data_IF_257734648339
#
_entry.id   IF_257734648339
#
_cell.length_a   1.000
_cell.length_b   1.000
_cell.length_c   1.000
_cell.angle_alpha   90.00
_cell.angle_beta   90.00
_cell.angle_gamma   90.00
#
_symmetry.space_group_name_H-M   'P 1'
#
loop_
_entity.id
_entity.type
_entity.pdbx_description
1 polymer ?
#
# COMPACT_ATOMS: atom_id res chain seq x y z
N UNK A 1 -22.85 -31.66 -25.00
CA UNK A 1 -21.26 -29.95 -25.61
C UNK A 1 -20.22 -31.05 -25.93
N UNK A 2 -19.32 -30.27 -27.14
CA UNK A 2 -18.37 -30.72 -26.84
C UNK A 2 -16.76 -29.24 -26.98
N UNK A 3 -16.64 -29.11 -25.86
CA UNK A 3 -15.79 -27.95 -25.90
C UNK A 3 -14.23 -28.81 -26.28
N UNK A 4 -13.37 -27.97 -27.33
CA UNK A 4 -12.33 -28.68 -27.52
C UNK A 4 -11.91 -27.63 -28.36
N UNK A 5 -11.24 -26.04 -28.39
CA UNK A 5 -10.75 -25.68 -29.37
C UNK A 5 -9.69 -24.92 -27.90
N UNK A 6 -8.63 -25.72 -27.18
CA UNK A 6 -7.84 -25.41 -26.87
C UNK A 6 -6.92 -24.37 -27.60
N UNK A 7 -7.68 -22.96 -26.70
CA UNK A 7 -6.47 -21.97 -27.78
C UNK A 7 -5.29 -21.69 -26.52
N UNK A 8 -4.34 -21.33 -27.28
CA UNK A 8 -2.76 -21.52 -26.73
C UNK A 8 -2.55 -20.32 -27.12
N UNK A 9 -1.41 -19.42 -26.01
CA UNK A 9 -1.00 -18.39 -25.99
C UNK A 9 0.54 -18.26 -26.37
N UNK A 10 0.92 -17.58 -27.32
CA UNK A 10 2.61 -17.43 -27.42
C UNK A 10 2.94 -15.92 -27.11
N UNK A 11 4.05 -15.71 -25.67
CA UNK A 11 4.35 -14.54 -25.36
C UNK A 11 5.59 -13.90 -25.93
N UNK A 12 5.92 -12.99 -26.55
CA UNK A 12 7.29 -12.37 -26.98
C UNK A 12 7.78 -11.39 -26.87
N UNK A 13 8.99 -10.79 -26.36
CA UNK A 13 9.13 -9.76 -26.10
C UNK A 13 9.43 -8.81 -27.43
N UNK A 14 10.39 -9.19 -27.98
CA UNK A 14 10.91 -7.75 -29.31
C UNK A 14 10.50 -8.49 -30.39
N UNK A 15 10.43 -10.19 -30.81
CA UNK A 15 9.99 -10.79 -32.14
C UNK A 15 9.13 -12.55 -32.02
N UNK A 16 8.86 -12.65 -32.71
CA UNK A 16 8.39 -14.18 -32.85
C UNK A 16 8.75 -14.76 -35.03
N UNK A 17 9.76 -15.21 -34.65
CA UNK A 17 10.01 -16.22 -36.12
C UNK A 17 9.01 -17.00 -36.32
N UNK A 18 8.52 -17.06 -37.14
CA UNK A 18 7.35 -18.26 -37.49
C UNK A 18 7.93 -18.63 -38.97
N UNK A 19 8.21 -20.40 -38.76
CA UNK A 19 8.42 -21.08 -39.82
C UNK A 19 7.08 -22.09 -40.70
N UNK A 20 6.55 -21.93 -41.79
CA UNK A 20 5.55 -21.82 -42.77
C UNK A 20 6.37 -23.24 -43.77
N UNK A 21 5.77 -24.24 -44.17
CA UNK A 21 5.79 -25.36 -44.39
C UNK A 21 4.71 -25.78 -45.30
N UNK A 22 4.89 -25.69 -46.96
CA UNK A 22 3.97 -26.26 -47.90
C UNK A 22 4.28 -26.97 -48.41
N UNK A 23 3.52 -28.15 -48.74
CA UNK A 23 4.10 -29.23 -50.35
C UNK A 23 3.23 -28.91 -51.50
N UNK A 24 3.75 -28.83 -52.12
CA UNK A 24 2.82 -29.86 -53.78
C UNK A 24 3.47 -30.34 -54.29
N UNK A 25 2.95 -31.93 -55.02
CA UNK A 25 3.34 -33.15 -55.55
C UNK A 25 3.39 -32.97 -56.99
N UNK A 26 2.99 -31.81 -57.47
CA UNK A 26 2.76 -32.19 -59.33
C UNK A 26 3.64 -30.74 -59.57
N UNK A 27 3.18 -29.14 -59.44
CA UNK A 27 3.90 -28.21 -59.90
C UNK A 27 4.67 -27.36 -58.70
N UNK A 28 4.83 -27.85 -57.46
CA UNK A 28 5.76 -26.85 -56.60
C UNK A 28 5.03 -25.83 -56.00
N UNK A 29 5.99 -25.35 -54.92
CA UNK A 29 5.03 -23.48 -54.18
C UNK A 29 6.34 -22.60 -55.24
N UNK A 30 5.31 -21.83 -55.53
CA UNK A 30 5.84 -20.21 -56.64
C UNK A 30 5.89 -19.27 -55.39
N UNK A 31 4.92 -19.01 -54.39
CA UNK A 31 4.90 -18.07 -52.86
C UNK A 31 4.06 -18.68 -52.27
N UNK A 32 4.36 -18.53 -50.81
CA UNK A 32 3.07 -18.27 -49.78
C UNK A 32 3.01 -16.74 -49.23
N UNK A 33 1.39 -16.84 -48.76
CA UNK A 33 1.47 -15.88 -48.30
C UNK A 33 1.01 -16.34 -47.02
N UNK A 34 1.53 -14.84 -45.73
CA UNK A 34 0.55 -14.68 -44.47
C UNK A 34 0.06 -13.82 -43.75
N UNK A 35 -1.32 -13.91 -43.31
CA UNK A 35 -1.96 -13.15 -42.75
C UNK A 35 -2.04 -13.27 -40.83
N UNK A 36 -1.92 -11.84 -40.93
CA UNK A 36 -1.94 -11.15 -38.84
C UNK A 36 -3.55 -10.95 -38.94
N UNK A 37 -4.16 -11.52 -38.34
CA UNK A 37 -5.56 -10.86 -37.55
C UNK A 37 -5.51 -10.47 -36.05
N UNK A 38 -5.74 -9.51 -35.70
CA UNK A 38 -6.01 -8.84 -34.26
C UNK A 38 -7.08 -9.73 -33.88
N UNK A 39 -6.89 -10.00 -32.07
CA UNK A 39 -7.96 -10.59 -31.61
C UNK A 39 -9.47 -9.72 -31.49
N UNK A 40 -10.63 -10.61 -32.09
CA UNK A 40 -11.39 -9.75 -31.07
C UNK A 40 -11.51 -9.24 -29.96
N UNK A 41 -11.87 -7.89 -29.45
CA UNK A 41 -11.92 -7.06 -28.31
C UNK A 41 -10.07 -6.90 -27.62
N UNK A 42 -9.14 -7.28 -28.39
CA UNK A 42 -8.31 -6.66 -27.82
C UNK A 42 -7.62 -5.40 -28.35
N UNK A 43 -6.91 -4.76 -27.89
CA UNK A 43 -6.60 -2.96 -27.72
C UNK A 43 -6.61 -2.58 -29.31
N UNK A 44 -6.79 -1.20 -29.11
CA UNK A 44 -6.49 -0.47 -30.33
C UNK A 44 -4.98 -0.15 -30.67
N UNK A 45 -4.50 -0.09 -30.33
CA UNK A 45 -2.70 0.02 -30.01
C UNK A 45 -2.02 -1.04 -30.58
N UNK A 46 -2.99 -2.29 -30.67
CA UNK A 46 -2.50 -3.44 -31.52
C UNK A 46 -2.62 -3.16 -32.89
N UNK A 47 -1.59 -3.66 -33.75
CA UNK A 47 -1.48 -3.77 -35.06
C UNK A 47 -3.63 -4.50 -35.91
N UNK A 48 -3.91 -3.86 -36.50
CA UNK A 48 -5.37 -4.37 -36.66
C UNK A 48 -5.07 -5.61 -38.03
N UNK A 49 -4.01 -5.67 -39.15
CA UNK A 49 -4.20 -6.54 -39.95
C UNK A 49 -3.00 -6.36 -40.56
N UNK A 50 -2.53 -7.38 -40.71
CA UNK A 50 -0.83 -7.35 -41.60
C UNK A 50 -1.09 -8.50 -42.44
N UNK A 51 -0.34 -8.62 -43.86
CA UNK A 51 -0.42 -9.43 -44.79
C UNK A 51 0.70 -9.21 -45.85
N UNK A 52 1.46 -10.09 -45.75
CA UNK A 52 2.69 -10.14 -46.57
C UNK A 52 3.07 -11.29 -47.52
N UNK A 53 3.52 -11.10 -48.66
CA UNK A 53 4.16 -12.53 -49.50
C UNK A 53 5.64 -12.83 -48.75
N UNK A 54 5.86 -14.54 -48.88
CA UNK A 54 7.17 -14.76 -49.02
C UNK A 54 7.29 -15.02 -50.21
N UNK A 55 8.10 -14.47 -51.07
CA UNK A 55 8.61 -14.59 -52.72
C UNK A 55 9.35 -15.86 -52.86
N UNK A 56 8.56 -16.14 -53.96
CA UNK A 56 9.78 -17.75 -54.61
C UNK A 56 11.08 -17.70 -54.25
N UNK A 57 12.20 -16.76 -54.39
CA UNK A 57 13.37 -16.48 -54.12
C UNK A 57 13.75 -16.91 -52.95
N UNK A 58 12.70 -16.13 -51.64
CA UNK A 58 12.85 -16.33 -50.62
C UNK A 58 12.59 -17.77 -49.82
N UNK A 59 11.97 -18.91 -50.44
CA UNK A 59 11.87 -20.32 -50.09
C UNK A 59 13.16 -20.85 -49.76
N UNK A 60 13.10 -21.47 -49.31
CA UNK A 60 13.84 -22.85 -49.20
C UNK A 60 13.41 -24.33 -49.86
N UNK A 61 13.64 -24.80 -50.54
CA UNK A 61 13.29 -26.08 -51.20
C UNK A 61 14.27 -27.53 -50.92
N UNK A 62 13.08 -28.50 -50.12
CA UNK A 62 13.86 -29.81 -50.19
C UNK A 62 14.02 -30.05 -51.89
N UNK A 63 15.21 -31.38 -51.46
CA UNK A 63 16.24 -31.74 -53.08
C UNK A 63 14.97 -32.39 -53.59
N UNK A 64 14.08 -32.59 -53.75
CA UNK A 64 12.88 -33.04 -55.00
C UNK A 64 12.08 -32.15 -55.18
N UNK A 65 12.12 -30.92 -54.84
CA UNK A 65 11.60 -29.34 -55.17
C UNK A 65 9.97 -29.32 -54.80
N UNK A 66 9.34 -30.47 -53.81
CA UNK A 66 7.96 -30.72 -53.17
C UNK A 66 7.53 -29.67 -51.68
N UNK A 67 8.98 -29.38 -51.18
CA UNK A 67 7.75 -29.17 -50.31
C UNK A 67 9.10 -27.48 -50.25
N UNK A 68 8.08 -26.64 -49.77
CA UNK A 68 8.60 -25.22 -49.89
C UNK A 68 8.92 -25.08 -48.09
N UNK A 69 9.82 -24.37 -47.73
CA UNK A 69 9.80 -24.02 -46.48
C UNK A 69 9.96 -22.45 -46.44
N UNK A 70 9.04 -21.52 -45.91
CA UNK A 70 9.23 -19.82 -45.79
C UNK A 70 9.97 -19.45 -44.68
N UNK A 71 10.11 -18.31 -44.02
CA UNK A 71 10.54 -17.44 -42.81
C UNK A 71 9.90 -16.54 -42.92
N UNK A 72 9.22 -15.58 -41.59
CA UNK A 72 9.25 -14.40 -41.65
C UNK A 72 9.13 -13.92 -39.95
N UNK A 73 9.06 -13.20 -39.64
CA UNK A 73 9.17 -11.92 -38.39
C UNK A 73 8.35 -11.19 -38.23
N UNK A 74 7.53 -11.81 -37.35
CA UNK A 74 6.25 -10.64 -36.47
C UNK A 74 7.15 -10.28 -35.32
N UNK A 75 7.42 -8.88 -35.92
CA UNK A 75 8.62 -7.71 -34.81
C UNK A 75 8.23 -6.73 -34.34
N UNK A 76 7.81 -6.70 -32.92
CA UNK A 76 7.26 -5.37 -32.39
C UNK A 76 7.92 -4.47 -32.49
N UNK A 77 7.80 -3.44 -32.54
CA UNK A 77 7.98 -1.79 -32.25
C UNK A 77 7.45 -0.81 -30.83
N UNK A 78 7.97 0.20 -30.25
CA UNK A 78 7.44 1.31 -29.63
C UNK A 78 6.24 1.45 -30.16
N UNK A 79 5.58 1.25 -31.49
CA UNK A 79 4.54 1.76 -32.25
C UNK A 79 3.33 0.55 -32.59
N UNK A 80 4.09 -0.47 -32.39
CA UNK A 80 3.39 -1.75 -33.19
C UNK A 80 3.73 -3.07 -32.22
N UNK A 81 2.73 -3.13 -31.29
CA UNK A 81 2.18 -4.54 -30.90
C UNK A 81 1.42 -5.50 -31.50
N UNK A 82 1.58 -6.30 -30.93
CA UNK A 82 0.33 -7.61 -31.77
C UNK A 82 0.05 -8.58 -30.68
N UNK A 83 -1.52 -8.76 -30.92
CA UNK A 83 -2.12 -9.57 -30.38
C UNK A 83 -3.32 -10.20 -31.73
N UNK A 84 -2.96 -11.33 -31.57
CA UNK A 84 -3.79 -11.56 -32.81
C UNK A 84 -3.45 -13.44 -32.95
N UNK A 85 -4.49 -13.97 -33.83
CA UNK A 85 -3.66 -14.92 -35.08
C UNK A 85 -3.17 -14.99 -36.20
N UNK A 86 -2.40 -15.80 -36.42
CA UNK A 86 -1.51 -15.66 -37.92
C UNK A 86 -2.57 -16.89 -38.29
N UNK A 87 -2.51 -16.53 -40.30
CA UNK A 87 -2.81 -17.43 -40.99
C UNK A 87 -2.27 -17.34 -42.01
N UNK A 88 -1.75 -18.68 -42.81
CA UNK A 88 -1.55 -18.62 -44.35
C UNK A 88 -1.73 -19.26 -45.19
N UNK A 89 -1.37 -19.08 -46.87
CA UNK A 89 -1.77 -19.84 -47.86
C UNK A 89 -0.61 -19.78 -48.76
N UNK A 90 -0.28 -21.00 -49.28
CA UNK A 90 0.39 -21.45 -50.49
C UNK A 90 -0.21 -21.48 -52.10
N UNK A 91 0.29 -20.74 -52.76
CA UNK A 91 0.20 -20.88 -54.22
C UNK A 91 0.93 -21.64 -55.04
N UNK A 92 0.70 -22.30 -56.16
CA UNK A 92 1.42 -23.40 -56.45
C UNK A 92 2.05 -22.50 -58.31
N UNK A 93 3.43 -23.10 -58.65
CA UNK A 93 3.37 -22.54 -60.05
C UNK A 93 2.29 -22.46 -61.05
N UNK A 94 1.31 -23.49 -60.98
CA UNK A 94 0.43 -23.29 -62.24
C UNK A 94 -0.59 -21.93 -61.87
N UNK A 95 -0.71 -21.59 -60.60
CA UNK A 95 -1.34 -20.32 -60.27
C UNK A 95 -2.67 -20.84 -58.88
N UNK A 96 -2.56 -22.09 -58.74
CA UNK A 96 -3.51 -22.66 -57.56
C UNK A 96 -3.57 -22.00 -56.19
N UNK A 97 -4.28 -21.65 -55.52
CA UNK A 97 -3.76 -21.06 -54.34
C UNK A 97 -4.64 -22.09 -53.03
N UNK A 98 -3.77 -22.36 -51.89
CA UNK A 98 -5.08 -23.31 -50.80
C UNK A 98 -5.70 -22.66 -49.65
N UNK A 99 -6.51 -23.37 -49.41
CA UNK A 99 -7.14 -22.61 -48.49
C UNK A 99 -6.15 -22.06 -46.92
N UNK A 100 -7.30 -20.96 -46.50
CA UNK A 100 -6.04 -20.34 -44.91
C UNK A 100 -6.13 -22.10 -44.39
N UNK A 101 -4.82 -22.33 -44.14
CA UNK A 101 -4.27 -22.55 -42.65
C UNK A 101 -3.47 -21.47 -41.31
N UNK A 102 -4.80 -22.09 -40.33
CA UNK A 102 -4.28 -21.06 -38.98
C UNK A 102 -3.32 -22.00 -38.20
N UNK A 103 -2.62 -20.85 -37.27
CA UNK A 103 -1.42 -21.16 -36.46
C UNK A 103 -1.86 -22.22 -35.20
N UNK A 104 -2.73 -23.29 -35.45
CA UNK A 104 -3.89 -24.19 -34.80
C UNK A 104 -4.26 -23.32 -33.51
N UNK A 105 -5.00 -22.47 -33.85
CA UNK A 105 -5.71 -21.71 -32.42
C UNK A 105 -4.53 -20.65 -31.66
N UNK A 106 -3.63 -20.49 -31.86
CA UNK A 106 -2.76 -19.72 -31.19
C UNK A 106 -2.91 -18.21 -30.80
N UNK A 107 -2.64 -17.78 -30.47
CA UNK A 107 -2.61 -15.90 -29.72
C UNK A 107 -1.38 -15.78 -29.72
N UNK A 108 -0.71 -15.00 -31.13
CA UNK A 108 0.64 -14.70 -30.66
C UNK A 108 0.59 -13.16 -30.21
N UNK A 109 1.47 -12.67 -28.94
CA UNK A 109 1.41 -11.69 -28.33
C UNK A 109 2.97 -11.53 -28.62
N UNK A 110 3.27 -10.31 -29.46
CA UNK A 110 4.49 -9.56 -29.26
C UNK A 110 4.36 -8.15 -28.92
N UNK A 111 5.01 -7.78 -27.65
CA UNK A 111 5.44 -6.81 -26.86
C UNK A 111 6.56 -6.63 -26.21
N UNK A 112 6.62 -5.29 -26.65
CA UNK A 112 8.13 -4.60 -26.13
C UNK A 112 7.58 -3.69 -25.31
N UNK A 113 6.86 -3.12 -24.85
CA UNK A 113 6.50 -2.08 -23.98
C UNK A 113 6.09 -2.45 -23.04
N UNK A 114 7.11 -1.62 -21.67
CA UNK A 114 6.40 -1.83 -20.55
C UNK A 114 5.51 -1.24 -19.71
N UNK A 115 4.58 -1.93 -18.80
CA UNK A 115 3.08 -1.61 -18.43
C UNK A 115 3.95 -0.25 -17.63
N UNK A 116 2.63 1.00 -17.73
CA UNK A 116 2.88 1.82 -16.56
C UNK A 116 2.15 1.99 -15.36
N UNK A 117 2.51 2.17 -14.62
CA UNK A 117 1.30 1.98 -12.85
C UNK A 117 1.71 2.99 -12.00
N UNK A 118 0.73 3.69 -11.67
CA UNK A 118 0.54 5.20 -10.86
C UNK A 118 -0.15 4.76 -9.78
N UNK A 119 0.16 4.44 -8.69
CA UNK A 119 -0.69 4.38 -7.37
C UNK A 119 -0.56 5.91 -6.40
N UNK A 120 -2.01 5.78 -6.14
CA UNK A 120 -2.48 6.86 -5.18
C UNK A 120 -2.95 6.57 -4.24
N UNK A 121 -2.49 7.49 -2.63
CA UNK A 121 -3.57 7.34 -2.11
C UNK A 121 -4.31 8.14 -1.13
N UNK A 122 -5.41 7.50 -0.75
CA UNK A 122 -6.19 9.12 -0.38
C UNK A 122 -7.32 8.49 0.73
N UNK A 123 -8.15 8.91 1.66
CA UNK A 123 -8.96 9.16 3.11
C UNK A 123 -10.01 8.24 1.76
N UNK A 124 -10.80 7.09 2.19
CA UNK A 124 -11.74 6.24 1.12
C UNK A 124 -12.98 6.70 1.76
N UNK A 125 -12.85 7.34 2.88
CA UNK A 125 -14.37 8.31 3.16
C UNK A 125 -14.60 9.82 3.16
N UNK A 126 -15.65 10.12 3.25
CA UNK A 126 -16.15 11.49 3.30
C UNK A 126 -15.88 12.08 4.75
N UNK A 127 -15.28 12.97 5.17
CA UNK A 127 -14.47 13.14 6.68
C UNK A 127 -13.34 12.76 7.16
N UNK A 128 -13.07 11.89 6.76
CA UNK A 128 -11.88 10.99 6.97
C UNK A 128 -10.64 12.10 6.17
N UNK A 129 -9.39 12.36 6.82
CA UNK A 129 -8.29 13.32 6.69
C UNK A 129 -7.19 12.55 6.94
N UNK A 130 -6.17 12.79 5.96
CA UNK A 130 -4.26 12.49 6.71
C UNK A 130 -4.43 13.47 7.91
N UNK A 131 -4.04 13.48 9.02
CA UNK A 131 -3.63 13.96 10.39
C UNK A 131 -2.67 14.47 10.67
N UNK A 132 -1.44 13.73 10.33
CA UNK A 132 -0.12 13.54 10.35
C UNK A 132 0.85 13.35 9.78
N UNK A 133 2.28 13.42 9.49
CA UNK A 133 2.72 12.79 8.32
C UNK A 133 4.43 12.70 9.78
N UNK A 134 4.67 11.39 10.03
CA UNK A 134 6.09 11.39 11.03
C UNK A 134 6.94 10.43 10.59
N UNK A 135 8.23 10.94 11.01
CA UNK A 135 9.29 9.80 10.62
C UNK A 135 8.55 8.56 11.26
N UNK A 136 8.90 7.37 10.09
CA UNK A 136 8.66 5.96 10.58
C UNK A 136 9.36 4.91 12.24
N UNK A 137 8.57 4.43 12.66
CA UNK A 137 8.98 4.06 14.20
C UNK A 137 10.40 2.46 13.14
N UNK A 138 11.32 2.09 13.87
CA UNK A 138 11.69 0.77 14.04
C UNK A 138 11.77 -0.06 14.80
N UNK A 139 12.64 -0.88 14.95
CA UNK A 139 12.34 -2.09 16.26
C UNK A 139 13.74 -1.30 17.29
N UNK A 140 14.65 -0.19 16.46
CA UNK A 140 15.63 0.20 17.99
C UNK A 140 15.39 1.29 18.22
N UNK A 141 14.30 2.05 17.56
CA UNK A 141 13.82 4.01 17.89
C UNK A 141 12.30 4.51 17.39
N UNK A 142 11.71 4.47 17.96
CA UNK A 142 10.26 4.83 18.46
C UNK A 142 10.89 7.01 18.75
N UNK A 143 10.54 7.80 17.07
CA UNK A 143 10.51 9.34 17.47
C UNK A 143 9.60 9.87 17.27
N UNK A 144 8.74 9.34 15.80
CA UNK A 144 7.38 9.78 15.14
C UNK A 144 7.81 11.27 15.35
N UNK A 145 8.94 12.17 15.18
CA UNK A 145 9.03 13.15 14.23
C UNK A 145 8.36 13.59 13.91
N UNK A 146 7.95 14.93 13.83
CA UNK A 146 7.41 15.88 12.54
C UNK A 146 7.72 15.43 11.16
N UNK A 147 7.42 15.62 10.28
CA UNK A 147 7.34 15.45 8.56
C UNK A 147 7.45 16.53 7.87
N UNK A 148 7.93 17.77 7.81
CA UNK A 148 7.27 18.70 7.19
C UNK A 148 6.99 18.55 5.32
N UNK A 149 8.20 17.80 4.63
CA UNK A 149 7.79 17.07 3.53
C UNK A 149 7.89 15.61 3.77
N UNK A 150 7.18 15.05 2.86
CA UNK A 150 7.19 13.23 3.18
C UNK A 150 8.35 12.64 2.60
N UNK A 151 8.98 11.82 2.23
CA UNK A 151 10.50 11.34 1.90
C UNK A 151 10.17 9.60 2.16
N UNK A 152 11.10 8.77 1.74
CA UNK A 152 11.28 7.25 1.81
C UNK A 152 10.86 6.75 3.32
N UNK A 153 11.55 7.75 4.35
CA UNK A 153 11.09 7.37 5.91
C UNK A 153 9.69 7.61 6.55
N UNK A 154 8.72 8.46 5.65
CA UNK A 154 7.65 9.03 6.16
C UNK A 154 6.83 7.84 6.80
N UNK A 155 5.82 7.94 7.54
CA UNK A 155 4.45 7.22 8.07
C UNK A 155 3.17 8.27 8.01
N UNK A 156 2.30 7.97 7.25
CA UNK A 156 1.09 8.91 7.17
C UNK A 156 -0.31 8.45 8.14
N UNK A 157 -0.59 8.96 8.89
CA UNK A 157 -1.89 8.67 10.29
C UNK A 157 -2.91 9.42 9.67
N UNK A 158 -3.80 8.75 9.18
CA UNK A 158 -5.29 8.89 8.86
C UNK A 158 -6.51 8.30 9.87
N UNK A 159 -6.98 9.31 10.62
CA UNK A 159 -8.27 9.29 11.31
C UNK A 159 -9.77 8.33 10.62
N UNK A 160 -8.63 7.18 9.83
CA UNK A 160 -10.34 6.40 9.04
C UNK A 160 -9.42 5.61 7.94
N UNK A 161 -10.37 4.92 6.91
CA UNK A 161 -10.35 4.32 6.55
C UNK A 161 -9.17 4.81 5.29
N UNK A 162 -8.47 4.24 4.47
CA UNK A 162 -7.51 4.82 3.16
C UNK A 162 -8.09 3.90 2.14
N UNK A 163 -7.79 4.27 1.17
CA UNK A 163 -7.97 4.06 0.03
C UNK A 163 -6.60 4.00 -0.79
N UNK A 164 -5.96 2.97 -1.77
CA UNK A 164 -4.78 2.90 -2.55
C UNK A 164 -5.64 2.74 -3.55
N UNK A 165 -5.39 3.44 -4.87
CA UNK A 165 -6.01 3.34 -5.98
C UNK A 165 -4.60 3.09 -7.17
N UNK A 166 -4.74 2.07 -8.10
CA UNK A 166 -3.51 1.05 -8.27
C UNK A 166 -3.86 1.24 -10.22
N UNK A 167 -3.62 1.97 -11.03
CA UNK A 167 -3.76 2.35 -12.72
C UNK A 167 -2.74 1.89 -13.36
N UNK A 168 -3.28 0.98 -13.79
CA UNK A 168 -2.24 0.28 -14.82
C UNK A 168 -2.34 0.96 -16.34
N UNK A 169 -1.43 1.63 -17.49
CA UNK A 169 -1.78 1.11 -18.69
C UNK A 169 -0.77 0.62 -19.46
N UNK A 170 -1.66 -0.67 -20.32
CA UNK A 170 -0.83 -1.70 -20.47
C UNK A 170 -2.11 -2.26 -21.75
N UNK A 171 -1.92 -2.36 -23.00
CA UNK A 171 -2.43 -2.77 -24.16
C UNK A 171 -2.84 -4.32 -24.08
N UNK A 172 -2.03 -4.93 -23.69
CA UNK A 172 -1.68 -6.73 -23.55
C UNK A 172 -1.99 -7.14 -21.73
N UNK A 173 -2.59 -6.20 -21.38
CA UNK A 173 -3.11 -6.52 -19.53
C UNK A 173 -3.97 -7.58 -19.58
N UNK A 174 -3.20 -8.49 -18.60
CA UNK A 174 -3.44 -9.43 -17.52
C UNK A 174 -3.33 -9.96 -16.18
N UNK A 175 -4.26 -9.47 -15.42
CA UNK A 175 -5.16 -9.42 -14.37
C UNK A 175 -4.16 -9.93 -13.50
N UNK A 176 -3.51 -11.62 -13.78
CA UNK A 176 -2.97 -12.46 -13.03
C UNK A 176 -1.54 -12.21 -12.82
N UNK A 177 -1.15 -11.09 -13.65
CA UNK A 177 0.58 -10.91 -13.98
C UNK A 177 0.89 -9.75 -13.00
N UNK A 178 -0.74 -8.85 -11.95
CA UNK A 178 0.16 -7.95 -10.79
C UNK A 178 -0.44 -8.53 -9.69
N UNK A 179 0.91 -9.06 -8.95
CA UNK A 179 1.01 -9.28 -7.91
C UNK A 179 1.20 -8.19 -6.82
N UNK A 180 0.34 -8.02 -6.02
CA UNK A 180 -0.05 -7.00 -5.01
C UNK A 180 0.29 -8.14 -3.58
N UNK A 181 0.94 -6.87 -2.56
CA UNK A 181 1.46 -7.85 -1.46
C UNK A 181 0.49 -6.78 -0.61
N UNK A 182 -0.49 -6.91 0.57
CA UNK A 182 -0.62 -6.02 1.78
C UNK A 182 -0.35 -6.74 2.94
N UNK A 183 0.21 -5.68 3.76
CA UNK A 183 0.96 -6.26 5.16
C UNK A 183 0.04 -5.72 6.05
N UNK A 184 -0.20 -5.80 7.18
CA UNK A 184 -0.84 -5.13 8.17
C UNK A 184 0.15 -5.47 9.93
N UNK A 185 0.50 -4.57 10.15
CA UNK A 185 1.41 -4.60 11.39
C UNK A 185 2.51 -5.25 11.17
N UNK A 186 3.16 -5.43 10.17
CA UNK A 186 4.37 -6.13 9.67
C UNK A 186 3.69 -7.71 9.00
N UNK A 187 2.66 -7.86 9.31
CA UNK A 187 2.38 -9.16 8.86
C UNK A 187 1.44 -9.00 7.96
N UNK A 188 2.35 -9.94 6.83
CA UNK A 188 1.45 -10.40 5.08
C UNK A 188 -0.40 -10.65 5.53
N UNK A 189 -0.80 -10.15 5.05
CA UNK A 189 -2.60 -10.92 5.04
C UNK A 189 -2.78 -10.65 3.19
N UNK A 190 -1.96 -10.47 2.54
CA UNK A 190 -2.64 -11.04 1.26
C UNK A 190 -1.17 -10.93 0.77
N UNK A 191 -1.33 -12.11 -0.34
CA UNK A 191 -0.04 -11.96 -1.89
C UNK A 191 -0.02 -12.60 -2.68
N UNK A 192 -0.54 -12.04 -3.58
CA UNK A 192 -1.10 -12.81 -4.90
C UNK A 192 -1.85 -11.89 -5.95
N UNK A 193 -2.10 -12.63 -7.06
CA UNK A 193 -3.11 -11.44 -7.99
C UNK A 193 -4.77 -11.37 -7.20
N UNK A 194 -5.16 -10.33 -7.40
CA UNK A 194 -6.77 -9.95 -7.36
C UNK A 194 -7.64 -11.09 -7.57
N UNK A 195 -7.54 -12.17 -6.45
CA UNK A 195 -8.38 -12.92 -6.66
C UNK A 195 -10.13 -12.96 -6.51
N UNK A 196 -10.80 -13.97 -6.85
CA UNK A 196 -12.28 -13.98 -6.55
C UNK A 196 -12.89 -13.45 -5.17
N UNK A 197 -11.47 -13.73 -4.03
CA UNK A 197 -12.56 -13.56 -2.87
C UNK A 197 -11.69 -12.16 -2.50
N UNK A 198 -11.76 -10.92 -2.44
CA UNK A 198 -11.45 -9.62 -1.97
C UNK A 198 -11.76 -9.23 -0.75
N UNK A 199 -12.20 -10.15 0.02
CA UNK A 199 -12.28 -9.01 1.53
C UNK A 199 -11.34 -9.87 2.40
N UNK A 200 -10.52 -9.31 3.45
CA UNK A 200 -9.72 -9.57 4.27
C UNK A 200 -10.85 -9.11 5.77
N UNK A 201 -10.57 -10.71 6.07
CA UNK A 201 -11.33 -10.18 7.60
C UNK A 201 -10.59 -10.94 8.71
N UNK A 202 -11.09 -10.38 9.65
CA UNK A 202 -10.33 -11.37 10.65
C UNK A 202 -11.73 -11.36 11.85
N UNK A 203 -12.38 -12.45 12.30
CA UNK A 203 -13.53 -12.47 12.38
C UNK A 203 -14.57 -11.69 12.24
N UNK A 204 -15.74 -10.84 12.24
CA UNK A 204 -16.17 -10.58 11.98
C UNK A 204 -15.84 -9.21 11.17
N UNK A 205 -14.90 -8.73 11.90
CA UNK A 205 -13.74 -6.74 10.98
C UNK A 205 -13.57 -7.10 9.71
N UNK A 206 -14.12 -6.32 8.79
CA UNK A 206 -13.25 -6.21 8.04
C UNK A 206 -12.25 -5.55 7.59
N UNK A 207 -10.77 -6.51 7.71
CA UNK A 207 -9.28 -5.55 7.69
C UNK A 207 -9.36 -4.71 6.40
N UNK A 208 -9.24 -5.29 5.26
CA UNK A 208 -9.27 -4.47 3.85
C UNK A 208 -10.19 -5.05 3.07
N UNK A 209 -10.37 -4.85 2.03
CA UNK A 209 -11.35 -4.71 0.63
C UNK A 209 -10.50 -4.41 -0.82
N UNK A 210 -10.97 -5.41 -1.72
CA UNK A 210 -10.38 -5.25 -3.02
C UNK A 210 -11.23 -4.87 -3.87
N UNK A 211 -11.32 -4.05 -4.72
CA UNK A 211 -12.07 -3.69 -5.88
C UNK A 211 -12.02 -4.77 -7.37
N UNK A 212 -13.04 -5.36 -8.22
CA UNK A 212 -12.69 -6.05 -9.29
C UNK A 212 -11.94 -4.78 -10.47
N UNK A 213 -10.85 -5.16 -11.16
CA UNK A 213 -10.56 -4.73 -11.48
C UNK A 213 -11.23 -4.27 -13.07
N UNK A 214 -11.25 -2.59 -13.30
CA UNK A 214 -12.15 -1.83 -14.56
C UNK A 214 -11.16 -1.99 -15.24
N UNK A 215 -11.56 -2.10 -16.64
CA UNK A 215 -10.60 -2.62 -17.69
C UNK A 215 -11.32 -1.49 -18.94
N UNK A 216 -11.22 0.11 -19.04
CA UNK A 216 -10.77 0.26 -20.08
C UNK A 216 -9.42 -0.04 -21.52
N UNK A 217 -10.71 -0.66 -22.59
CA UNK A 217 -9.81 -1.39 -23.70
C UNK A 217 -9.60 -0.25 -24.95
N UNK A 218 -10.25 0.90 -24.68
CA UNK A 218 -10.05 2.19 -26.31
C UNK A 218 -8.84 2.97 -25.07
N UNK A 219 -8.51 3.15 -24.08
CA UNK A 219 -7.42 3.92 -23.33
C UNK A 219 -6.57 3.08 -23.05
N UNK A 220 -6.01 1.46 -23.29
CA UNK A 220 -5.45 0.96 -22.58
C UNK A 220 -5.41 0.63 -20.95
N UNK A 221 -6.06 1.37 -20.06
CA UNK A 221 -6.05 1.12 -19.13
C UNK A 221 -6.98 0.42 -18.17
N UNK A 222 -6.18 -0.03 -17.26
CA UNK A 222 -6.61 -0.98 -15.94
C UNK A 222 -6.85 -0.19 -14.34
N UNK A 223 -7.61 -0.21 -13.52
CA UNK A 223 -7.63 0.09 -12.35
C UNK A 223 -8.28 -0.49 -11.32
N UNK A 224 -7.44 -0.89 -10.10
CA UNK A 224 -8.21 -1.65 -9.25
C UNK A 224 -7.55 -0.61 -7.87
N UNK A 225 -8.96 -0.69 -6.91
CA UNK A 225 -8.60 -0.14 -5.66
C UNK A 225 -8.90 -1.15 -4.39
N UNK A 226 -8.04 -0.50 -3.50
CA UNK A 226 -7.23 -1.22 -1.89
C UNK A 226 -8.24 0.02 -0.79
N UNK A 227 -9.13 -0.87 -0.37
CA UNK A 227 -9.62 -0.12 0.88
C UNK A 227 -9.07 -0.76 2.32
N UNK A 228 -8.25 -0.32 3.07
CA UNK A 228 -7.97 -0.40 4.48
C UNK A 228 -8.46 0.25 5.18
N UNK A 229 -9.49 -0.34 6.24
CA UNK A 229 -10.49 0.19 7.14
C UNK A 229 -9.79 -0.54 8.52
N UNK A 230 -9.79 -1.74 8.89
CA UNK A 230 -9.09 -1.50 10.30
C UNK A 230 -8.02 -1.10 10.81
N UNK A 231 -8.11 -0.47 12.25
CA UNK A 231 -7.14 0.64 12.92
C UNK A 231 -5.07 -0.67 12.78
N UNK A 232 -4.51 0.18 12.13
CA UNK A 232 -3.12 -0.48 11.78
C UNK A 232 -2.33 0.38 11.09
N UNK A 233 -1.18 -0.27 10.79
CA UNK A 233 0.16 -0.17 9.74
C UNK A 233 0.33 -0.88 8.24
N UNK A 234 -0.27 -0.10 7.28
CA UNK A 234 -0.24 -0.96 6.35
C UNK A 234 1.01 -0.50 5.42
N UNK A 235 1.27 -1.88 4.62
CA UNK A 235 2.18 -1.44 3.18
C UNK A 235 1.77 -2.32 1.85
N UNK A 236 1.87 -1.20 1.15
CA UNK A 236 1.56 -2.23 0.08
C UNK A 236 2.60 -2.36 -0.73
N UNK A 237 2.71 -3.52 -1.38
CA UNK A 237 3.85 -3.85 -2.16
C UNK A 237 3.38 -4.52 -3.92
N UNK A 238 3.69 -3.48 -4.81
CA UNK A 238 3.04 -4.44 -6.40
C UNK A 238 4.38 -4.60 -6.92
N UNK A 239 4.17 -6.23 -7.46
CA UNK A 239 5.45 -6.81 -8.39
C UNK A 239 4.73 -7.21 -9.61
N UNK A 240 4.91 -6.49 -10.94
CA UNK A 240 4.47 -6.78 -11.93
C UNK A 240 5.57 -6.93 -13.14
N UNK A 241 5.65 -7.57 -13.85
CA UNK A 241 6.24 -8.29 -15.03
C UNK A 241 4.84 -8.75 -16.01
N UNK A 242 4.67 -7.87 -17.18
CA UNK A 242 3.84 -8.47 -18.12
C UNK A 242 3.85 -9.96 -18.60
N UNK A 243 2.93 -10.53 -18.99
CA UNK A 243 2.97 -12.06 -19.79
C UNK A 243 4.39 -11.79 -21.19
N UNK A 244 4.68 -10.77 -21.69
CA UNK A 244 6.01 -10.72 -22.54
C UNK A 244 7.67 -10.81 -21.76
N UNK A 245 7.34 -10.16 -20.65
CA UNK A 245 8.77 -9.98 -20.13
C UNK A 245 9.57 -8.90 -20.05
N UNK A 246 7.94 -8.03 -20.03
CA UNK A 246 8.14 -6.53 -19.61
C UNK A 246 8.49 -6.11 -18.40
N UNK A 247 8.92 -5.83 -17.30
CA UNK A 247 8.22 -5.01 -15.70
C UNK A 247 8.19 -3.88 -16.38
N UNK A 248 7.21 -3.60 -15.09
CA UNK A 248 6.18 -2.48 -15.07
C UNK A 248 7.63 -0.94 -14.58
N UNK A 249 7.43 0.15 -15.21
CA UNK A 249 7.60 1.20 -14.67
C UNK A 249 6.22 2.10 -13.79
N UNK A 250 6.58 2.46 -12.16
CA UNK A 250 5.57 2.85 -11.67
C UNK A 250 6.16 4.09 -11.02
N UNK A 251 4.85 5.09 -10.35
CA UNK A 251 4.63 6.55 -10.02
C UNK A 251 4.05 6.34 -8.40
N UNK A 252 4.36 7.43 -8.08
CA UNK A 252 3.16 7.49 -6.81
C UNK A 252 3.79 8.83 -6.08
N UNK A 253 1.78 9.06 -5.59
CA UNK A 253 1.84 10.67 -4.82
C UNK A 253 2.57 10.53 -3.78
N UNK A 254 3.09 9.36 -2.78
CA UNK A 254 3.23 9.14 -1.60
C UNK A 254 4.31 11.02 -1.09
N UNK A 255 5.07 10.52 -1.76
CA UNK A 255 6.22 11.81 -2.08
C UNK A 255 6.78 12.01 -3.33
N UNK A 256 7.45 13.17 -3.57
CA UNK A 256 8.13 13.74 -4.86
C UNK A 256 8.94 12.52 -5.53
N UNK A 257 9.08 12.27 -6.74
CA UNK A 257 9.78 11.31 -7.29
C UNK A 257 9.71 10.28 -6.59
N UNK A 258 8.84 10.23 -6.04
CA UNK A 258 8.72 8.44 -6.01
C UNK A 258 7.73 7.32 -6.96
N UNK A 259 9.10 7.15 -7.84
CA UNK A 259 9.13 5.87 -9.03
C UNK A 259 10.44 5.00 -9.16
N UNK A 260 10.19 4.13 -9.96
CA UNK A 260 11.16 2.95 -10.36
C UNK A 260 10.64 1.89 -11.42
N UNK A 261 11.18 0.89 -11.20
CA UNK A 261 10.77 -0.37 -12.24
C UNK A 261 11.13 -1.87 -10.64
N UNK A 262 10.13 -2.58 -11.71
CA UNK A 262 9.51 -3.97 -11.81
C UNK A 262 9.17 -3.98 -10.48
N UNK A 263 9.29 -3.07 -8.58
CA UNK A 263 8.71 -3.63 -7.79
C UNK A 263 8.65 -2.55 -6.79
N UNK A 264 7.57 -2.36 -6.81
CA UNK A 264 6.68 -1.04 -5.56
C UNK A 264 6.53 -1.10 -4.36
N UNK A 265 6.79 0.16 -3.17
CA UNK A 265 6.79 -0.46 -1.84
C UNK A 265 6.40 0.80 -1.37
N UNK A 266 5.30 0.64 -0.41
CA UNK A 266 4.81 2.13 -0.21
C UNK A 266 5.45 2.42 0.80
N UNK A 267 5.09 3.86 1.81
CA UNK A 267 5.06 4.20 2.61
C UNK A 267 4.68 3.44 4.19
N UNK A 268 4.29 3.26 4.97
CA UNK A 268 3.87 2.92 5.57
C UNK A 268 2.27 4.03 6.15
N UNK A 269 1.21 3.44 5.67
CA UNK A 269 -0.23 4.12 6.23
C UNK A 269 -0.59 3.86 7.37
N UNK A 270 -0.89 4.49 8.42
CA UNK A 270 -2.03 3.88 9.18
C UNK A 270 -3.27 4.61 9.62
N UNK A 271 -3.98 3.51 9.72
CA UNK A 271 -5.66 3.52 9.47
C UNK A 271 -5.61 4.00 11.48
N UNK A 272 -6.45 4.64 11.77
CA UNK A 272 -6.41 4.81 13.23
C UNK A 272 -7.84 5.70 13.68
N UNK A 273 -8.73 5.14 14.35
CA UNK A 273 -9.92 5.43 14.45
C UNK A 273 -10.18 4.95 16.14
N UNK A 274 -9.03 4.64 16.66
CA UNK A 274 -9.56 4.57 18.33
C UNK A 274 -9.25 6.02 19.06
N UNK A 275 -9.67 5.73 20.09
CA UNK A 275 -9.99 7.13 21.35
C UNK A 275 -8.71 6.99 22.28
N UNK A 276 -8.37 8.10 22.78
CA UNK A 276 -6.56 7.17 23.70
C UNK A 276 -7.70 7.41 25.09
N UNK A 277 -6.86 6.98 26.04
CA UNK A 277 -7.40 6.63 27.17
C UNK A 277 -6.61 7.04 28.46
N UNK A 278 -6.96 7.31 29.46
CA UNK A 278 -6.10 7.71 30.41
C UNK A 278 -6.63 7.06 31.70
N UNK A 279 -5.36 6.67 32.60
CA UNK A 279 -5.71 6.41 34.03
C UNK A 279 -4.52 7.30 34.33
N UNK A 280 -5.21 7.40 35.58
CA UNK A 280 -4.21 8.25 36.85
C UNK A 280 -4.41 7.70 38.22
N UNK A 281 -3.49 6.92 38.74
CA UNK A 281 -3.15 6.14 40.09
C UNK A 281 -2.35 7.23 40.88
N UNK A 282 -2.38 6.89 42.62
CA UNK A 282 -1.66 7.01 43.46
C UNK A 282 -1.51 5.97 44.51
N UNK A 283 0.13 6.71 44.97
CA UNK A 283 0.71 5.05 45.83
C UNK A 283 0.22 5.55 47.13
N UNK A 284 0.10 6.89 47.64
CA UNK A 284 -0.23 6.73 48.96
C UNK A 284 -1.90 7.48 48.71
N UNK A 285 -2.52 6.96 49.44
CA UNK A 285 -3.74 6.92 49.99
C UNK A 285 -4.15 7.43 50.87
N UNK A 286 -3.50 7.52 52.15
CA UNK A 286 -4.02 7.95 53.32
C UNK A 286 -4.41 9.22 53.89
N UNK A 287 -5.63 9.52 53.15
CA UNK A 287 -6.24 10.83 53.14
C UNK A 287 -7.00 11.31 54.65
N UNK A 288 -6.55 12.63 54.86
CA UNK A 288 -7.36 13.16 55.99
C UNK A 288 -7.98 14.59 55.21
N UNK A 289 -9.42 14.75 55.79
CA UNK A 289 -10.01 15.95 55.60
C UNK A 289 -10.68 15.52 53.86
N UNK A 290 -10.72 14.11 53.35
CA UNK A 290 -11.31 14.08 51.72
C UNK A 290 -9.56 14.24 50.31
N UNK A 291 -9.02 15.14 51.27
CA UNK A 291 -7.98 15.81 50.23
C UNK A 291 -6.39 15.95 50.78
N UNK A 292 -6.29 15.81 52.07
CA UNK A 292 -4.92 15.97 52.69
C UNK A 292 -3.86 14.92 52.94
N UNK A 293 -2.75 15.03 52.39
CA UNK A 293 -1.95 13.94 52.95
C UNK A 293 -0.52 14.58 53.69
N UNK A 294 -0.22 13.52 54.95
CA UNK A 294 0.94 14.06 56.00
C UNK A 294 1.96 13.49 55.16
N UNK A 295 2.33 13.08 53.92
CA UNK A 295 3.22 12.62 53.71
C UNK A 295 3.38 12.66 51.79
N UNK A 296 4.48 12.48 51.71
CA UNK A 296 4.78 12.49 49.52
C UNK A 296 3.64 11.85 49.58
N UNK A 297 3.05 11.93 47.52
CA UNK A 297 2.39 11.45 47.13
C UNK A 297 3.09 11.13 45.92
N UNK A 298 3.21 10.08 44.96
CA UNK A 298 3.43 9.79 43.60
C UNK A 298 2.12 9.55 42.86
N UNK A 299 1.97 10.31 41.77
CA UNK A 299 1.04 9.61 40.28
C UNK A 299 2.21 8.42 39.91
N UNK A 300 0.79 7.81 39.22
CA UNK A 300 1.31 6.93 38.18
C UNK A 300 0.01 7.00 37.11
N UNK A 301 0.88 7.64 35.70
CA UNK A 301 -0.10 8.14 34.47
C UNK A 301 0.29 6.94 33.66
N UNK A 302 -1.11 6.25 33.09
CA UNK A 302 -0.96 5.37 32.02
C UNK A 302 -1.81 5.74 31.04
N UNK A 303 -0.96 5.86 29.28
CA UNK A 303 -2.00 6.32 28.57
C UNK A 303 -2.03 5.59 27.54
N UNK A 304 -3.35 4.64 26.84
CA UNK A 304 -3.42 3.43 26.13
C UNK A 304 -3.61 3.99 24.66
N UNK A 305 -2.56 4.26 23.98
CA UNK A 305 -2.97 4.76 22.59
C UNK A 305 -1.19 4.23 22.00
N UNK A 306 -1.91 3.27 20.23
CA UNK A 306 -1.15 2.78 19.50
C UNK A 306 0.27 4.14 19.24
N UNK A 307 -0.77 5.35 18.71
CA UNK A 307 0.21 6.08 17.95
C UNK A 307 0.06 7.64 19.05
N UNK A 308 0.63 6.97 20.30
CA UNK A 308 1.64 7.41 21.34
C UNK A 308 2.57 8.88 21.03
N UNK A 309 2.78 9.96 21.52
CA UNK A 309 3.49 10.64 21.22
C UNK A 309 3.92 11.39 22.69
N UNK A 310 4.43 11.40 23.36
CA UNK A 310 4.23 12.54 24.69
C UNK A 310 4.63 14.14 24.18
N UNK A 311 5.09 14.64 23.16
CA UNK A 311 4.71 15.95 22.70
C UNK A 311 3.25 16.28 22.84
N UNK A 312 2.36 15.29 22.38
CA UNK A 312 1.07 15.28 22.42
C UNK A 312 0.33 15.53 23.76
N UNK A 313 1.06 15.37 24.96
CA UNK A 313 0.68 15.41 26.35
C UNK A 313 0.75 16.67 26.95
N UNK A 314 -0.46 17.40 27.14
CA UNK A 314 -0.65 18.65 27.79
C UNK A 314 -1.17 18.15 29.60
N UNK A 315 0.10 18.29 30.34
CA UNK A 315 0.01 17.99 31.76
C UNK A 315 0.55 19.14 32.51
N UNK A 316 -0.35 19.94 33.12
CA UNK A 316 -0.29 20.76 34.36
C UNK A 316 -0.23 20.89 35.26
N UNK A 317 0.52 21.42 36.02
CA UNK A 317 0.06 20.98 37.46
C UNK A 317 0.80 22.70 37.91
N UNK A 318 -0.25 22.87 38.95
CA UNK A 318 -0.31 24.11 39.82
C UNK A 318 0.21 23.92 41.38
N UNK A 319 1.39 24.12 42.32
CA UNK A 319 1.97 24.29 43.57
C UNK A 319 1.53 25.72 43.91
N UNK A 320 0.70 25.64 44.97
CA UNK A 320 0.45 27.06 45.74
C UNK A 320 0.26 26.71 47.15
N UNK A 321 0.77 28.31 48.25
CA UNK A 321 0.78 27.85 49.40
C UNK A 321 -1.21 28.50 49.94
N UNK A 322 -1.52 28.30 51.54
CA UNK A 322 -2.71 28.91 51.55
C UNK A 322 -3.14 30.19 51.02
N UNK A 323 -1.90 31.39 50.62
CA UNK A 323 -2.48 32.53 50.09
C UNK A 323 -2.41 32.33 48.65
N UNK A 324 -2.36 31.38 48.19
CA UNK A 324 -2.92 31.04 46.32
C UNK A 324 -1.19 31.59 46.24
N UNK A 325 0.25 31.85 46.52
CA UNK A 325 1.20 32.19 46.19
C UNK A 325 1.73 30.91 45.21
N UNK A 326 1.76 30.94 44.24
CA UNK A 326 2.51 29.87 43.64
C UNK A 326 4.53 29.25 44.16
N UNK A 327 4.16 28.02 44.42
CA UNK A 327 5.62 27.54 44.85
C UNK A 327 6.70 28.20 43.73
N UNK A 328 7.94 28.66 44.07
CA UNK A 328 8.68 28.94 43.28
C UNK A 328 9.95 28.09 43.18
N UNK A 329 9.43 26.87 43.79
CA UNK A 329 10.45 25.85 43.74
C UNK A 329 10.59 24.35 42.95
N UNK A 330 8.89 23.99 43.54
CA UNK A 330 7.89 22.79 42.84
C UNK A 330 8.86 22.84 41.66
N UNK A 331 9.41 21.66 40.64
CA UNK A 331 9.69 21.41 39.46
C UNK A 331 8.68 19.87 39.24
N UNK A 332 8.45 20.20 38.23
CA UNK A 332 7.55 18.62 37.60
C UNK A 332 8.08 18.82 36.63
N UNK A 333 8.17 17.08 35.55
CA UNK A 333 8.20 16.87 34.47
C UNK A 333 6.95 17.63 33.51
N UNK A 334 7.10 18.17 32.57
CA UNK A 334 6.10 18.62 31.51
C UNK A 334 5.38 17.10 30.81
N UNK A 335 5.98 16.15 30.88
CA UNK A 335 5.68 14.93 30.73
C UNK A 335 6.03 14.54 28.46
N UNK A 336 6.63 15.90 28.32
CA UNK A 336 6.71 15.94 26.73
C UNK A 336 7.79 15.23 26.04
N UNK A 337 8.65 14.45 27.01
CA UNK A 337 9.89 13.89 26.57
C UNK A 337 9.47 12.15 26.69
N UNK A 338 10.00 11.74 25.62
CA UNK A 338 10.39 10.11 25.68
C UNK A 338 11.00 9.49 26.66
N UNK A 339 11.93 9.91 27.49
CA UNK A 339 12.63 9.88 28.28
C UNK A 339 11.55 10.24 29.84
N UNK A 340 10.40 10.77 29.77
CA UNK A 340 9.56 10.72 30.77
C UNK A 340 8.54 9.53 30.83
N UNK A 341 8.54 8.70 29.92
CA UNK A 341 7.61 7.86 29.60
C UNK A 341 8.35 6.12 29.38
N UNK A 342 7.62 5.09 29.65
CA UNK A 342 8.31 3.70 29.02
C UNK A 342 6.83 3.13 28.86
N UNK A 343 7.14 2.02 27.57
CA UNK A 343 5.75 1.13 27.58
C UNK A 343 6.01 0.37 28.61
N UNK A 344 4.69 -0.44 28.99
CA UNK A 344 4.12 -1.38 29.72
C UNK A 344 4.38 -2.74 29.18
N UNK A 345 4.77 -3.77 29.57
CA UNK A 345 4.91 -4.76 29.47
C UNK A 345 3.36 -5.85 29.47
N UNK A 346 2.73 -5.42 30.10
CA UNK A 346 1.30 -5.83 30.89
C UNK A 346 0.33 -5.22 30.03
N UNK A 347 0.32 -4.31 29.10
CA UNK A 347 -0.76 -4.12 28.09
C UNK A 347 -0.40 -3.54 27.10
N UNK A 348 -0.28 -3.92 25.81
CA UNK A 348 -0.33 -3.27 24.36
C UNK A 348 -0.34 -1.73 24.41
N UNK A 349 0.35 -1.22 23.99
CA UNK A 349 0.23 0.60 23.91
C UNK A 349 -0.41 1.25 24.57
N UNK A 350 0.51 0.68 25.63
CA UNK A 350 0.18 1.36 27.52
C UNK A 350 1.46 2.16 27.50
N UNK A 351 1.30 3.82 27.91
CA UNK A 351 2.87 4.32 28.15
C UNK A 351 3.03 4.55 29.59
N UNK A 352 3.75 4.75 30.23
CA UNK A 352 3.10 5.01 32.15
C UNK A 352 4.48 5.99 31.89
N UNK A 353 4.03 7.00 33.07
CA UNK A 353 4.65 7.62 33.46
C UNK A 353 4.31 8.02 35.08
N UNK A 354 5.24 8.81 35.60
CA UNK A 354 5.41 9.09 37.12
C UNK A 354 5.83 10.47 37.99
N UNK A 355 4.94 10.91 38.45
CA UNK A 355 4.96 12.35 38.64
C UNK A 355 4.85 12.36 40.58
N UNK A 356 6.08 13.02 41.08
CA UNK A 356 6.06 13.17 42.67
C UNK A 356 5.57 14.27 42.76
N UNK A 357 5.20 14.21 44.05
CA UNK A 357 4.28 15.80 45.14
C UNK A 357 4.86 15.61 45.90
N UNK A 358 5.85 16.02 46.33
CA UNK A 358 6.92 16.06 48.14
C UNK A 358 7.47 17.11 48.22
N UNK A 359 6.23 18.66 47.83
CA UNK A 359 6.79 19.62 48.67
C UNK A 359 5.51 19.80 49.31
N UNK A 360 5.30 20.60 50.38
CA UNK A 360 4.16 21.48 51.17
C UNK A 360 3.21 22.14 50.01
N UNK A 361 2.78 21.93 49.76
CA UNK A 361 1.54 22.93 48.75
C UNK A 361 -0.09 21.78 48.48
N UNK A 362 -0.68 23.30 47.99
CA UNK A 362 -1.82 22.73 47.30
C UNK A 362 -1.48 22.91 46.08
N UNK A 363 -1.74 21.38 45.31
CA UNK A 363 -1.69 20.87 44.30
C UNK A 363 -2.91 21.03 43.23
N UNK A 364 -3.43 21.41 42.24
CA UNK A 364 -4.09 21.56 41.23
C UNK A 364 -3.67 20.85 40.10
N UNK A 365 -4.21 20.05 39.21
CA UNK A 365 -3.55 18.66 38.10
C UNK A 365 -4.57 18.97 37.45
N UNK A 366 -4.07 18.92 35.66
CA UNK A 366 -4.81 18.83 35.20
C UNK A 366 -3.66 17.88 33.67
N UNK A 367 -4.38 17.24 32.96
CA UNK A 367 -4.35 16.58 31.71
C UNK A 367 -4.89 16.10 30.85
N UNK A 368 -4.69 16.59 29.60
CA UNK A 368 -5.33 16.73 28.13
C UNK A 368 -4.43 15.53 27.30
N UNK A 369 -4.98 14.72 26.31
CA UNK A 369 -4.06 13.98 25.31
C UNK A 369 -5.19 14.29 24.31
N UNK A 370 -4.57 14.33 23.15
CA UNK A 370 -5.10 14.20 21.71
C UNK A 370 -3.96 13.31 20.94
N UNK A 371 -3.97 12.23 20.52
CA UNK A 371 -3.32 11.68 19.46
C UNK A 371 -2.77 12.33 17.91
N UNK A 372 -1.86 11.36 17.07
CA UNK A 372 -1.74 12.14 16.24
C UNK A 372 -2.48 11.99 14.85
N UNK A 373 -3.56 10.65 15.51
CA UNK A 373 -4.82 10.98 14.47
C UNK A 373 -6.07 12.00 14.38
N UNK A 374 -5.84 12.92 15.77
CA UNK A 374 -6.67 13.79 16.57
C UNK A 374 -7.89 13.70 17.05
N UNK A 375 -7.54 11.75 17.84
CA UNK A 375 -8.81 11.87 18.72
C UNK A 375 -8.54 12.39 19.89
N UNK A 376 -9.39 13.16 20.66
CA UNK A 376 -9.44 13.27 22.01
C UNK A 376 -9.62 12.24 22.98
N UNK A 377 -9.19 12.80 24.75
CA UNK A 377 -9.37 11.28 25.65
C UNK A 377 -11.01 12.06 26.06
N UNK A 378 -11.48 10.67 26.09
CA UNK A 378 -13.46 10.81 26.78
C UNK A 378 -13.50 11.78 27.71
N UNK A 379 -12.49 11.73 28.30
CA UNK A 379 -12.98 12.87 29.90
C UNK A 379 -10.81 13.57 29.94
N UNK A 380 -10.86 14.33 30.12
CA UNK A 380 -9.90 15.13 30.73
C UNK A 380 -9.29 14.88 31.73
N UNK A 381 -8.22 14.14 32.54
CA UNK A 381 -8.09 14.38 33.68
C UNK A 381 -7.69 15.49 34.98
N UNK A 382 -8.18 15.86 35.85
CA UNK A 382 -8.13 16.46 36.94
C UNK A 382 -8.22 15.96 38.25
N UNK A 383 -7.25 16.87 39.13
CA UNK A 383 -7.86 16.46 40.47
C UNK A 383 -7.00 17.71 41.40
N UNK A 384 -7.35 17.75 42.56
CA UNK A 384 -7.05 18.62 43.40
C UNK A 384 -6.48 17.92 45.13
N UNK A 385 -5.45 17.86 45.50
CA UNK A 385 -5.02 17.99 47.21
C UNK A 385 -3.98 18.28 47.54
N UNK A 386 -3.86 18.64 48.76
CA UNK A 386 -2.84 19.43 49.46
C UNK A 386 -1.69 18.20 50.12
N UNK A 387 -0.71 18.27 49.97
CA UNK A 387 0.97 17.65 50.50
C UNK A 387 0.91 18.75 52.09
N UNK A 388 0.48 18.18 53.35
CA UNK A 388 1.53 19.02 54.34
C UNK A 388 1.45 18.75 55.48
N UNK A 389 3.39 18.33 55.37
CA UNK A 389 4.24 17.44 56.45
C UNK A 389 4.45 18.03 57.12
N UNK A 390 4.21 19.37 57.81
CA UNK A 390 4.62 20.89 58.88
C UNK A 390 4.40 20.70 59.21
N UNK A 391 4.39 20.89 60.91
CA UNK A 391 3.45 20.69 62.04
C UNK A 391 3.06 22.55 62.37
N UNK A 392 1.96 22.55 62.75
CA UNK A 392 2.10 24.11 63.31
C UNK A 392 3.02 24.75 63.90
N UNK A 393 3.51 25.90 63.66
CA UNK A 393 4.25 26.50 64.32
C UNK A 393 3.86 26.72 66.11
N UNK A 394 4.61 26.35 67.32
CA UNK A 394 4.15 26.58 68.67
C UNK A 394 4.37 27.65 69.36
N UNK A 395 5.48 28.26 68.59
CA UNK A 395 5.66 29.67 69.06
C UNK A 395 4.50 31.06 68.55
N UNK A 396 3.69 30.58 67.44
CA UNK A 396 2.48 31.37 66.62
C UNK A 396 1.38 31.03 67.46
N UNK A 397 1.17 30.30 68.39
CA UNK A 397 -0.23 29.94 69.28
C UNK A 397 -0.32 30.77 69.99
N UNK A 398 -1.48 31.19 70.60
CA UNK A 398 -2.28 32.65 71.57
C UNK A 398 -3.00 31.55 71.93
N UNK A 399 -3.45 32.21 73.69
CA UNK A 399 -4.61 31.68 74.33
C UNK A 399 -5.75 33.03 73.96
#
# INVERSE_FOLDING_TARGET
ERILNAITFGYYKESVEVTIKAEDLTSGIDYLTWAYVKETGASNTNVAEKTEVISRDALEFTEDGKTATGHFTLKATETEQYRGSISFTATDMAGNTSADKFDDGRISIVDTISPEVNITYKPAETGTTLKAQVKRDTAEEITREDKETADEETRFIYDGAVKATIKTTEANFYTDDVIITVKKDGSEIWNGPVSSDKTIKDGDTTIAEFSDWTIDKENDTATCEIIMQADGDYEIGIDYTDSSSNDMNYSSDEYAEKNGTATYRSNIMTVDTTVPTVEVTYDNKDVNNASYYKADRTATIRIKDRNFRPGEVNFVVTAKDVQEKESDTYAYSQLTDWSDWHQTEDEDYTWEATVPFDEDANYDISLGYTDLAGHSLEEDYSQSFTVDKTAPDTDKMTV
#
